data_IF_799632130734
#
_entry.id   IF_799632130734
#
_cell.length_a   1.000
_cell.length_b   1.000
_cell.length_c   1.000
_cell.angle_alpha   90.00
_cell.angle_beta   90.00
_cell.angle_gamma   90.00
#
_symmetry.space_group_name_H-M   'P 1'
#
loop_
_entity.id
_entity.type
_entity.pdbx_description
1 polymer ?
#
# COMPACT_ATOMS: atom_id res chain seq x y z
N UNK A 1 10.11 -9.05 2.44
CA UNK A 1 10.70 -8.53 1.17
C UNK A 1 11.90 -7.44 1.25
N UNK A 2 12.67 -8.09 2.56
CA UNK A 2 14.65 -7.39 2.65
C UNK A 2 14.45 -5.97 2.87
N UNK A 3 13.46 -4.98 2.25
CA UNK A 3 13.71 -3.41 2.47
C UNK A 3 13.81 -3.23 3.96
N UNK A 4 14.41 -2.25 4.34
CA UNK A 4 13.91 -1.06 5.76
C UNK A 4 12.64 -0.62 5.58
N UNK A 5 11.92 -0.55 6.14
CA UNK A 5 10.77 0.19 6.29
C UNK A 5 10.94 1.86 6.09
N UNK A 6 10.28 2.82 5.58
CA UNK A 6 10.32 4.31 5.11
C UNK A 6 9.45 4.83 5.99
N UNK A 7 9.35 5.57 6.90
CA UNK A 7 8.08 6.05 7.61
C UNK A 7 8.13 8.02 7.40
N UNK A 8 8.15 7.69 6.20
CA UNK A 8 8.00 9.62 5.97
C UNK A 8 6.39 10.11 5.45
N UNK A 9 6.39 11.18 5.76
CA UNK A 9 5.12 11.80 5.06
C UNK A 9 4.86 11.89 3.53
N UNK A 10 3.36 11.46 3.49
CA UNK A 10 2.96 11.45 2.26
C UNK A 10 1.84 12.79 1.99
N UNK A 11 1.83 13.01 0.60
CA UNK A 11 1.12 14.18 0.58
C UNK A 11 -0.35 13.28 0.17
N UNK A 12 -0.77 14.07 0.19
CA UNK A 12 -2.58 13.87 0.25
C UNK A 12 -3.37 12.81 1.51
N UNK A 13 -4.83 12.91 0.92
CA UNK A 13 -5.23 12.64 2.30
C UNK A 13 -5.99 10.53 2.10
N UNK A 14 -5.56 10.40 2.73
CA UNK A 14 -5.80 8.47 2.99
C UNK A 14 -6.96 8.60 4.71
N UNK A 15 -7.53 7.36 4.05
CA UNK A 15 -8.27 7.14 5.65
C UNK A 15 -7.40 6.84 6.78
N UNK A 16 -6.46 5.60 5.88
CA UNK A 16 -5.45 5.49 6.98
C UNK A 16 -4.97 6.46 7.93
N UNK A 17 -5.01 7.91 7.62
CA UNK A 17 -4.19 8.91 7.96
C UNK A 17 -4.87 9.02 9.39
N UNK A 18 -6.39 9.11 9.22
CA UNK A 18 -7.18 9.12 10.35
C UNK A 18 -7.61 7.63 11.30
N UNK A 19 -7.13 6.29 10.52
CA UNK A 19 -7.13 5.55 11.21
C UNK A 19 -5.95 5.22 12.16
N UNK A 20 -4.21 5.82 11.70
CA UNK A 20 -3.29 5.97 12.25
C UNK A 20 -3.48 6.67 13.62
N UNK A 21 -4.04 7.88 13.56
CA UNK A 21 -4.78 8.86 14.71
C UNK A 21 -5.13 8.00 15.59
N UNK A 22 -5.82 6.96 15.74
CA UNK A 22 -6.80 6.49 16.60
C UNK A 22 -5.54 5.09 16.94
N UNK A 23 -4.82 4.97 17.24
CA UNK A 23 -3.89 3.79 17.03
C UNK A 23 -3.89 2.53 16.04
N UNK A 24 -4.69 2.64 14.87
CA UNK A 24 -4.96 1.59 14.24
C UNK A 24 -3.47 1.92 13.16
N UNK A 25 -3.05 0.44 12.85
CA UNK A 25 -1.17 0.59 12.36
C UNK A 25 -2.09 0.61 10.54
N UNK A 26 -1.69 1.64 9.67
CA UNK A 26 -2.13 1.75 8.02
C UNK A 26 -0.86 2.25 7.38
N UNK A 27 -0.08 1.37 7.26
CA UNK A 27 0.71 1.04 6.58
C UNK A 27 0.61 1.61 5.09
N UNK A 28 0.94 2.53 4.12
CA UNK A 28 0.97 2.42 2.62
C UNK A 28 1.89 1.67 1.89
N UNK A 29 1.27 0.60 1.17
CA UNK A 29 1.41 -0.15 0.51
C UNK A 29 1.08 0.03 -1.18
N UNK A 30 2.19 -0.38 -2.03
CA UNK A 30 1.96 -0.04 -3.29
C UNK A 30 1.23 -0.63 -3.90
N UNK A 31 0.79 0.17 -5.20
CA UNK A 31 -0.51 -0.74 -5.79
C UNK A 31 -0.07 -1.04 -7.25
N UNK A 32 1.03 -0.22 -7.67
CA UNK A 32 1.67 -0.59 -9.05
C UNK A 32 0.57 0.82 -9.65
N UNK A 33 -0.18 1.16 -9.57
CA UNK A 33 -0.75 2.30 -10.12
C UNK A 33 0.22 3.52 -11.14
N UNK A 34 -0.54 4.09 -12.49
CA UNK A 34 0.05 4.73 -13.06
C UNK A 34 -1.01 6.09 -13.49
N UNK A 35 -0.25 7.02 -13.55
CA UNK A 35 -1.48 7.91 -13.91
C UNK A 35 -2.68 8.27 -13.47
N UNK A 36 -2.62 7.98 -11.89
CA UNK A 36 -3.94 7.95 -11.00
C UNK A 36 -4.51 9.38 -10.91
N UNK A 37 -5.55 9.25 -11.42
CA UNK A 37 -6.98 10.19 -11.84
C UNK A 37 -6.53 10.96 -12.91
N UNK A 38 -5.84 10.33 -13.88
CA UNK A 38 -5.63 10.42 -15.52
C UNK A 38 -6.54 9.81 -16.19
N UNK A 39 -6.82 10.37 -17.42
CA UNK A 39 -7.22 9.58 -18.71
C UNK A 39 -6.77 8.30 -18.98
N UNK A 40 -5.01 8.59 -18.90
CA UNK A 40 -4.30 7.66 -19.03
C UNK A 40 -3.87 6.44 -17.98
N UNK A 41 -4.87 6.06 -17.29
CA UNK A 41 -4.87 5.54 -15.60
C UNK A 41 -4.59 4.39 -16.00
N UNK A 42 -3.56 3.46 -15.40
CA UNK A 42 -3.48 2.16 -15.88
C UNK A 42 -2.31 1.01 -14.42
N UNK A 43 -2.58 -0.02 -14.75
CA UNK A 43 -1.83 -1.00 -13.77
C UNK A 43 -1.15 -1.97 -14.63
N UNK A 44 0.16 -2.21 -14.16
CA UNK A 44 0.63 -3.87 -15.23
C UNK A 44 0.14 -4.81 -14.56
N UNK A 45 -0.30 -6.62 -14.88
CA UNK A 45 -0.77 -7.29 -14.61
C UNK A 45 0.08 -7.68 -13.78
N UNK A 46 1.99 -7.80 -13.76
CA UNK A 46 2.76 -7.64 -12.96
C UNK A 46 2.64 -7.30 -11.50
N UNK A 47 2.66 -5.69 -11.09
CA UNK A 47 2.57 -5.20 -10.64
C UNK A 47 1.26 -5.72 -9.48
N UNK A 48 0.23 -5.72 -9.94
CA UNK A 48 -1.09 -6.07 -9.41
C UNK A 48 -0.86 -7.78 -8.72
N UNK A 49 -0.16 -8.72 -9.31
CA UNK A 49 0.39 -10.10 -8.83
C UNK A 49 1.33 -9.41 -7.50
N UNK A 50 2.31 -8.91 -8.09
CA UNK A 50 3.25 -8.44 -6.53
C UNK A 50 2.54 -7.86 -5.42
N UNK A 51 1.39 -6.93 -5.78
CA UNK A 51 0.68 -6.02 -4.65
C UNK A 51 -0.26 -7.16 -3.62
N UNK A 52 -0.67 -8.37 -4.97
CA UNK A 52 -1.40 -9.33 -4.28
C UNK A 52 -1.03 -10.17 -3.33
N UNK A 53 0.27 -10.73 -3.91
CA UNK A 53 1.33 -11.56 -2.83
C UNK A 53 2.05 -11.18 -1.38
N UNK A 54 2.18 -9.18 -1.93
CA UNK A 54 2.23 -8.90 -0.58
C UNK A 54 0.83 -8.87 0.74
N UNK A 55 0.15 -8.48 0.17
CA UNK A 55 -1.51 -8.49 1.11
C UNK A 55 -1.46 -9.70 1.36
N UNK A 56 -1.52 -10.93 0.79
CA UNK A 56 -1.52 -12.00 1.42
C UNK A 56 0.25 -12.41 2.52
N UNK A 57 0.67 -12.34 2.18
CA UNK A 57 2.18 -12.07 2.92
C UNK A 57 1.92 -11.30 4.31
N UNK A 58 1.26 -10.36 4.08
CA UNK A 58 0.91 -9.23 5.56
C UNK A 58 -0.27 -10.20 6.25
N UNK A 59 -1.21 -10.16 5.27
CA UNK A 59 -2.40 -11.45 6.14
C UNK A 59 -1.76 -12.67 6.96
N UNK A 60 -0.77 -13.35 6.05
CA UNK A 60 -0.21 -14.96 6.86
C UNK A 60 0.81 -14.47 8.05
N UNK A 61 1.18 -13.20 7.84
CA UNK A 61 2.30 -12.68 9.67
C UNK A 61 1.06 -12.05 10.66
N UNK A 62 -0.01 -12.03 10.53
CA UNK A 62 -0.48 -11.06 11.00
C UNK A 62 -1.53 -11.92 11.99
N UNK A 63 -2.09 -13.24 11.44
CA UNK A 63 -2.86 -14.74 11.86
C UNK A 63 -2.19 -15.50 12.42
N UNK A 64 -0.55 -15.10 12.45
CA UNK A 64 0.65 -16.39 13.09
C UNK A 64 0.80 -15.72 14.58
#
# INVERSE_FOLDING_TARGET
CGLAPISTPIRGGTDGSGLTQKGVPTPNLFTGMQNIHGPLEWVSLQDMMLATEVCIKLVQLWAA
#
